data_IF_655134469935
#
_entry.id   IF_655134469935
#
_cell.length_a   1.000
_cell.length_b   1.000
_cell.length_c   1.000
_cell.angle_alpha   90.00
_cell.angle_beta   90.00
_cell.angle_gamma   90.00
#
_symmetry.space_group_name_H-M   'P 1'
#
loop_
_entity.id
_entity.type
_entity.pdbx_description
1 polymer ?
#
# COMPACT_ATOMS: atom_id res chain seq x y z
N UNK A 1 -23.85 -5.74 6.31
CA UNK A 1 -23.69 -6.63 5.00
C UNK A 1 -23.17 -6.14 3.86
N UNK A 2 -21.42 -5.58 3.56
CA UNK A 2 -21.01 -5.61 2.45
C UNK A 2 -21.23 -6.47 1.47
N UNK A 3 -22.28 -5.88 0.24
CA UNK A 3 -21.88 -6.21 -0.75
C UNK A 3 -20.72 -6.47 -1.69
N UNK A 4 -19.80 -7.41 -1.84
CA UNK A 4 -18.60 -7.11 -3.12
C UNK A 4 -19.48 -7.80 -4.24
N UNK A 5 -19.76 -6.20 -5.12
CA UNK A 5 -20.38 -6.05 -6.23
C UNK A 5 -18.62 -6.54 -7.58
N UNK A 6 -18.65 -7.04 -7.97
CA UNK A 6 -17.27 -7.91 -8.65
C UNK A 6 -17.83 -6.95 -10.02
N UNK A 7 -17.09 -5.63 -9.96
CA UNK A 7 -16.76 -5.37 -11.32
C UNK A 7 -16.13 -5.91 -12.59
N UNK A 8 -16.78 -6.63 -13.43
CA UNK A 8 -15.93 -6.99 -15.31
C UNK A 8 -14.60 -6.68 -15.19
N UNK A 9 -13.67 -7.00 -15.50
CA UNK A 9 -12.13 -6.92 -15.71
C UNK A 9 -12.06 -6.36 -16.87
N UNK A 10 -11.80 -4.38 -16.95
CA UNK A 10 -11.44 -3.58 -18.23
C UNK A 10 -9.84 -4.17 -18.52
N UNK A 11 -9.42 -5.19 -19.57
CA UNK A 11 -8.07 -5.73 -19.79
C UNK A 11 -7.00 -4.90 -19.66
N UNK A 12 -7.04 -4.32 -18.29
CA UNK A 12 -5.61 -3.80 -18.39
C UNK A 12 -4.64 -5.37 -18.26
N UNK A 13 -3.48 -4.75 -18.92
CA UNK A 13 -2.03 -6.05 -19.11
C UNK A 13 -1.62 -6.40 -17.86
N UNK A 14 -1.95 -7.46 -17.67
CA UNK A 14 -1.41 -8.06 -16.07
C UNK A 14 0.00 -7.66 -16.27
N UNK A 15 0.31 -7.35 -15.15
CA UNK A 15 1.69 -7.42 -14.67
C UNK A 15 2.05 -9.08 -14.46
N UNK A 16 2.70 -9.55 -15.31
CA UNK A 16 2.71 -10.85 -15.26
C UNK A 16 3.75 -11.41 -13.66
N UNK A 17 4.65 -10.34 -13.15
CA UNK A 17 5.75 -10.93 -12.35
C UNK A 17 6.19 -9.41 -11.96
N UNK A 18 6.52 -10.07 -10.24
CA UNK A 18 7.26 -8.53 -9.38
C UNK A 18 8.00 -8.10 -10.00
N UNK A 19 9.04 -8.48 -10.62
CA UNK A 19 10.12 -7.63 -11.53
C UNK A 19 9.43 -6.57 -12.02
N UNK A 20 8.28 -6.59 -12.99
CA UNK A 20 7.86 -5.61 -13.68
C UNK A 20 7.32 -4.03 -12.78
N UNK A 21 7.26 -4.34 -11.51
CA UNK A 21 6.82 -3.20 -10.86
C UNK A 21 7.62 -2.17 -10.53
N UNK A 22 7.34 -1.02 -10.60
CA UNK A 22 7.83 0.34 -10.19
C UNK A 22 8.02 0.66 -9.33
N UNK A 23 9.61 1.06 -8.30
CA UNK A 23 8.99 1.36 -6.95
C UNK A 23 8.61 2.61 -6.95
N UNK A 24 8.83 3.64 -7.68
CA UNK A 24 7.89 4.87 -7.74
C UNK A 24 6.24 4.82 -7.70
N UNK A 25 5.72 3.61 -8.12
CA UNK A 25 4.08 3.33 -8.37
C UNK A 25 4.05 2.84 -6.78
N UNK A 26 4.53 2.16 -6.27
CA UNK A 26 4.46 1.98 -5.08
C UNK A 26 4.45 3.27 -3.66
N UNK A 27 5.89 4.07 -4.02
CA UNK A 27 5.99 5.09 -3.08
C UNK A 27 5.30 5.99 -3.44
N UNK A 28 4.28 6.16 -4.89
CA UNK A 28 3.19 7.26 -5.17
C UNK A 28 2.02 6.63 -4.52
N UNK A 29 1.97 5.54 -4.54
CA UNK A 29 0.90 5.14 -4.01
C UNK A 29 0.64 5.20 -1.89
N UNK A 30 1.75 4.55 -1.85
CA UNK A 30 1.70 4.79 -0.28
C UNK A 30 1.67 6.09 -0.04
N UNK A 31 2.04 7.55 -0.19
CA UNK A 31 1.59 8.76 -0.06
C UNK A 31 0.28 8.83 0.03
N UNK A 32 -0.32 8.25 -1.16
CA UNK A 32 -1.80 9.16 -1.05
C UNK A 32 -2.20 8.06 0.18
N UNK A 33 -1.88 6.73 0.31
CA UNK A 33 -3.02 6.25 1.43
C UNK A 33 -2.10 6.92 2.83
N UNK A 34 -1.10 7.48 3.02
CA UNK A 34 -1.12 8.02 4.29
C UNK A 34 -1.54 8.86 4.19
N UNK A 35 -2.05 10.11 3.37
CA UNK A 35 -2.89 11.17 3.24
C UNK A 35 -4.47 10.70 3.91
N UNK A 36 -4.62 9.59 3.58
CA UNK A 36 -6.46 9.12 3.76
C UNK A 36 -6.53 8.33 5.10
N UNK A 37 -5.63 8.24 5.94
CA UNK A 37 -5.21 7.56 7.14
C UNK A 37 -5.39 8.51 7.99
N UNK A 38 -6.16 7.59 8.89
CA UNK A 38 -6.20 9.14 10.75
C UNK A 38 -4.85 9.29 10.95
N UNK A 39 -4.78 10.18 12.13
CA UNK A 39 -3.27 10.17 12.26
C UNK A 39 -2.93 9.30 13.62
N UNK A 40 -2.28 8.66 13.47
CA UNK A 40 -2.06 7.48 14.57
C UNK A 40 -1.62 6.22 13.78
N UNK A 41 -2.13 5.84 12.22
CA UNK A 41 -1.94 5.08 11.71
C UNK A 41 -0.75 4.92 10.83
N UNK A 42 -0.07 3.74 10.53
CA UNK A 42 0.89 3.75 9.43
C UNK A 42 0.83 2.85 8.16
N UNK A 43 1.45 3.23 7.06
CA UNK A 43 2.30 1.71 6.60
C UNK A 43 2.99 1.25 6.76
N UNK A 44 3.31 0.07 7.47
CA UNK A 44 3.30 -1.38 7.48
C UNK A 44 4.36 -2.05 6.72
N UNK A 45 3.97 -2.00 5.26
CA UNK A 45 4.82 -2.76 4.20
C UNK A 45 3.93 -3.03 3.19
N UNK A 46 4.19 -3.92 2.48
CA UNK A 46 3.87 -4.69 1.46
C UNK A 46 2.80 -5.53 1.27
N UNK A 47 1.76 -5.51 0.66
CA UNK A 47 0.62 -6.63 0.32
C UNK A 47 0.59 -6.94 -1.07
N UNK A 48 0.81 -8.44 -1.17
CA UNK A 48 1.43 -8.72 -2.65
C UNK A 48 0.51 -10.14 -2.72
N UNK A 49 -0.80 -9.73 -3.57
CA UNK A 49 -1.75 -11.25 -3.89
C UNK A 49 -1.57 -11.57 -5.61
N UNK A 50 -1.30 -13.05 -5.52
CA UNK A 50 -1.36 -13.73 -6.73
C UNK A 50 -1.86 -15.05 -7.24
N UNK A 51 -1.38 -15.73 -8.00
CA UNK A 51 -1.39 -17.42 -7.95
C UNK A 51 -0.38 -18.12 -7.37
N UNK A 52 0.86 -17.39 -8.00
CA UNK A 52 2.11 -18.34 -7.66
C UNK A 52 2.89 -17.46 -6.01
N UNK A 53 3.22 -18.23 -5.49
CA UNK A 53 4.45 -18.24 -4.34
C UNK A 53 5.22 -16.94 -4.06
N UNK A 54 5.37 -15.93 -4.68
CA UNK A 54 6.24 -14.98 -5.02
C UNK A 54 7.40 -14.59 -3.61
N UNK A 55 7.18 -15.22 -2.56
CA UNK A 55 7.95 -15.05 -1.20
C UNK A 55 8.72 -16.13 -1.15
N UNK A 56 8.30 -17.07 -1.86
CA UNK A 56 9.45 -18.91 -1.53
C UNK A 56 10.92 -18.48 -2.79
N UNK A 57 10.63 -17.48 -3.44
CA UNK A 57 11.99 -17.33 -4.53
C UNK A 57 12.84 -16.55 -3.79
N UNK A 58 14.21 -16.50 -4.04
CA UNK A 58 15.05 -15.40 -3.31
C UNK A 58 15.37 -14.30 -4.20
N UNK A 59 15.28 -14.29 -5.79
CA UNK A 59 15.35 -13.41 -6.73
C UNK A 59 13.62 -12.34 -6.37
N UNK A 60 12.95 -12.99 -6.37
CA UNK A 60 11.51 -12.19 -5.56
C UNK A 60 11.66 -11.44 -4.13
N UNK A 61 12.25 -12.17 -3.23
CA UNK A 61 12.44 -11.74 -1.66
C UNK A 61 13.07 -10.70 -1.83
N UNK A 62 14.56 -10.33 -2.98
CA UNK A 62 15.43 -9.59 -3.36
C UNK A 62 15.03 -8.28 -3.83
N UNK A 63 13.70 -8.35 -4.36
CA UNK A 63 13.01 -7.36 -5.04
C UNK A 63 11.64 -6.74 -4.56
N UNK A 64 11.40 -7.56 -3.40
CA UNK A 64 10.66 -7.25 -2.01
C UNK A 64 11.27 -6.37 -0.91
N UNK A 65 12.92 -6.80 -0.89
CA UNK A 65 13.62 -6.13 -0.02
C UNK A 65 13.65 -4.70 -0.41
N UNK A 66 14.16 -4.40 -1.95
CA UNK A 66 14.50 -3.06 -2.65
C UNK A 66 12.99 -2.11 -2.74
N UNK A 67 11.57 -2.90 -2.87
CA UNK A 67 10.35 -2.50 -2.60
C UNK A 67 10.27 -1.73 -1.39
N UNK A 68 10.24 -2.35 -0.09
CA UNK A 68 10.19 -1.92 1.17
C UNK A 68 11.17 -0.98 1.82
N UNK A 69 12.26 -0.91 1.46
CA UNK A 69 13.32 -0.19 1.80
C UNK A 69 13.49 1.45 0.88
N UNK A 70 12.71 1.02 -0.57
CA UNK A 70 11.96 2.51 -1.34
C UNK A 70 10.94 3.44 -1.25
N UNK A 71 10.64 2.46 -0.46
CA UNK A 71 8.79 2.87 0.16
C UNK A 71 9.35 3.50 1.24
N UNK A 72 10.06 3.26 2.40
CA UNK A 72 10.37 3.81 3.78
C UNK A 72 10.83 5.34 3.28
N UNK A 73 11.77 5.31 2.41
CA UNK A 73 12.62 6.34 1.97
C UNK A 73 11.62 7.20 1.64
N UNK A 74 11.01 6.93 0.33
CA UNK A 74 10.11 7.50 -0.70
C UNK A 74 8.78 8.21 0.97
N UNK A 75 8.37 7.95 2.37
CA UNK A 75 7.93 8.29 2.89
C UNK A 75 8.67 8.90 3.94
N UNK A 76 9.96 9.24 4.17
CA UNK A 76 10.49 9.84 5.03
C UNK A 76 11.32 11.09 4.02
N UNK A 77 10.65 11.69 3.02
CA UNK A 77 11.48 12.34 2.27
C UNK A 77 10.22 13.69 2.83
N UNK A 78 8.94 13.57 3.13
CA UNK A 78 8.08 14.17 3.92
C UNK A 78 7.74 14.28 5.31
N UNK A 79 8.42 14.79 6.05
CA UNK A 79 8.43 15.10 7.55
C UNK A 79 7.07 14.87 8.04
N UNK A 80 6.27 16.40 7.51
CA UNK A 80 4.86 16.07 7.65
C UNK A 80 4.08 14.93 7.19
N UNK A 81 3.90 14.08 6.84
CA UNK A 81 3.33 13.52 6.34
C UNK A 81 3.51 11.96 7.43
N UNK A 82 4.34 12.02 8.67
CA UNK A 82 4.56 10.94 9.30
C UNK A 82 4.29 9.56 9.01
N UNK A 83 4.54 9.66 8.05
CA UNK A 83 4.25 8.00 7.28
C UNK A 83 4.85 6.84 7.47
N UNK A 84 6.00 6.76 7.93
CA UNK A 84 6.57 5.84 8.92
C UNK A 84 6.12 5.76 10.27
N UNK A 85 6.14 4.11 10.48
CA UNK A 85 6.08 3.60 11.67
C UNK A 85 7.37 3.89 12.83
N UNK A 86 7.10 3.85 13.92
CA UNK A 86 8.58 4.19 14.66
C UNK A 86 9.05 2.79 14.79
N UNK A 87 8.51 1.44 14.17
CA UNK A 87 9.10 0.17 14.36
C UNK A 87 10.30 0.25 12.65
N UNK A 88 11.36 -0.21 13.10
CA UNK A 88 12.24 -0.19 12.13
C UNK A 88 11.58 -1.69 11.27
N UNK A 89 11.04 -2.63 11.51
CA UNK A 89 10.66 -3.44 11.17
C UNK A 89 9.47 -3.44 10.20
N UNK A 90 9.51 -3.83 8.89
CA UNK A 90 8.65 -3.73 8.02
C UNK A 90 7.89 -4.89 7.68
N UNK A 91 6.44 -5.38 6.81
CA UNK A 91 5.95 -6.58 6.82
C UNK A 91 5.53 -6.96 5.03
N UNK A 92 6.22 -8.08 4.68
CA UNK A 92 5.57 -8.86 3.31
C UNK A 92 5.09 -9.45 3.35
N UNK A 93 3.37 -9.07 3.26
CA UNK A 93 2.07 -10.03 3.27
C UNK A 93 1.79 -10.77 2.00
N UNK A 94 2.03 -11.99 2.25
CA UNK A 94 1.41 -12.73 0.33
C UNK A 94 0.32 -13.09 0.48
N UNK A 95 -0.52 -12.85 0.30
CA UNK A 95 -1.96 -13.92 -0.22
C UNK A 95 -2.14 -14.94 -1.11
N UNK A 96 -2.11 -16.29 -1.56
CA UNK A 96 -1.91 -17.03 -2.95
C UNK A 96 -3.39 -17.19 -2.92
N UNK A 97 -3.66 -16.48 -4.55
CA UNK A 97 -5.42 -16.09 -5.10
C UNK A 97 -6.12 -17.67 -4.45
N UNK A 98 -5.24 -18.70 -4.96
CA UNK A 98 -5.60 -19.75 -5.13
C UNK A 98 -5.86 -21.12 -4.04
N UNK A 99 -5.26 -20.54 -2.84
CA UNK A 99 -4.80 -22.01 -2.01
C UNK A 99 -5.20 -21.08 -0.71
N UNK A 100 -5.52 -19.53 -0.28
CA UNK A 100 -5.99 -18.78 0.52
C UNK A 100 -4.76 -18.94 1.60
N UNK A 101 -3.24 -19.61 1.00
CA UNK A 101 -1.69 -19.47 1.98
C UNK A 101 -2.04 -18.19 2.09
N UNK A 102 -1.39 -17.62 3.58
CA UNK A 102 -0.94 -16.57 3.45
C UNK A 102 0.17 -16.76 4.40
N UNK A 103 1.13 -16.05 3.52
CA UNK A 103 3.08 -15.97 4.26
C UNK A 103 3.11 -14.77 4.32
N UNK A 104 3.70 -14.76 5.81
CA UNK A 104 4.46 -13.39 6.53
C UNK A 104 5.77 -13.57 6.01
N UNK A 105 6.57 -12.36 5.98
CA UNK A 105 7.85 -11.64 6.37
C UNK A 105 8.17 -10.67 7.12
N UNK A 106 9.10 -10.28 7.68
CA UNK A 106 9.47 -9.16 8.21
C UNK A 106 10.95 -8.84 7.64
N UNK A 107 10.90 -7.17 7.63
CA UNK A 107 11.88 -6.89 7.00
C UNK A 107 12.93 -5.55 8.06
N UNK A 108 13.68 -5.86 8.27
CA UNK A 108 14.14 -4.76 9.22
C UNK A 108 15.16 -3.47 8.39
N UNK A 109 14.47 -1.90 8.24
CA UNK A 109 15.10 -1.85 7.30
C UNK A 109 16.73 -1.12 7.66
N UNK A 110 17.35 -1.04 9.52
CA UNK A 110 18.37 -0.80 9.50
C UNK A 110 19.33 -1.66 9.06
N UNK A 111 18.73 -2.33 8.72
CA UNK A 111 20.07 -3.62 7.92
C UNK A 111 19.89 -4.20 6.85
N UNK A 112 20.41 -3.16 5.54
CA UNK A 112 20.94 -3.18 4.65
C UNK A 112 20.76 -4.77 3.95
N UNK A 113 21.96 -5.25 4.95
CA UNK A 113 22.13 -6.93 4.51
C UNK A 113 20.95 -7.70 4.86
N UNK A 114 19.80 -7.63 5.92
CA UNK A 114 19.26 -8.05 6.36
C UNK A 114 18.07 -8.74 5.07
N UNK A 115 17.62 -10.21 5.18
CA UNK A 115 17.18 -11.71 4.47
C UNK A 115 15.72 -10.74 4.96
N UNK A 116 14.62 -11.52 4.39
CA UNK A 116 12.90 -11.97 4.79
C UNK A 116 13.22 -12.64 6.03
N UNK A 117 12.19 -12.96 7.02
CA UNK A 117 12.37 -13.25 7.99
C UNK A 117 11.23 -13.72 8.01
N UNK A 118 10.52 -14.71 8.18
CA UNK A 118 9.40 -15.75 8.22
C UNK A 118 8.85 -15.11 9.53
N UNK A 119 7.45 -14.99 9.79
CA UNK A 119 6.95 -14.16 10.91
C UNK A 119 5.71 -14.76 10.77
N UNK A 120 5.00 -15.15 11.80
CA UNK A 120 3.76 -15.19 12.37
C UNK A 120 2.43 -14.25 12.00
N UNK A 121 1.75 -14.41 11.25
CA UNK A 121 0.07 -13.41 11.23
C UNK A 121 -0.76 -14.24 11.29
N UNK A 122 -1.48 -13.58 12.66
CA UNK A 122 -2.52 -14.20 13.09
C UNK A 122 -3.55 -13.39 12.69
N UNK A 123 -4.61 -13.60 12.23
CA UNK A 123 -5.79 -13.42 12.20
C UNK A 123 -6.62 -13.26 13.77
N UNK A 124 -6.73 -12.10 14.84
CA UNK A 124 -7.57 -12.19 16.01
C UNK A 124 -8.83 -11.54 15.35
N UNK A 125 -9.75 -11.99 16.38
CA UNK A 125 -11.40 -11.60 15.90
C UNK A 125 -11.10 -10.31 16.26
N UNK A 126 -11.04 -9.77 15.12
CA UNK A 126 -11.51 -7.97 15.31
C UNK A 126 -12.37 -7.53 15.11
N UNK A 127 -13.05 -6.78 16.08
CA UNK A 127 -14.54 -6.07 15.72
C UNK A 127 -14.19 -4.96 15.59
N UNK A 128 -14.49 -4.96 13.76
CA UNK A 128 -14.44 -3.73 12.81
C UNK A 128 -15.01 -2.60 13.74
N UNK A 129 -13.80 -1.66 13.46
CA UNK A 129 -14.57 -0.58 13.96
C UNK A 129 -15.53 0.39 13.14
N UNK A 130 -16.72 0.70 13.16
CA UNK A 130 -17.42 1.29 12.39
C UNK A 130 -17.43 2.64 12.46
N UNK A 131 -17.02 3.43 11.21
CA UNK A 131 -16.78 5.07 11.88
C UNK A 131 -17.17 5.40 10.32
N UNK A 132 -18.74 6.09 10.68
CA UNK A 132 -19.40 7.07 10.22
C UNK A 132 -19.31 8.32 10.06
N UNK A 133 -18.72 8.68 8.51
CA UNK A 133 -18.37 10.05 8.46
C UNK A 133 -19.54 10.49 7.15
N UNK A 134 -19.59 11.92 7.41
CA UNK A 134 -20.38 12.68 7.00
C UNK A 134 -19.54 14.19 5.99
N UNK A 135 -19.69 13.97 5.00
CA UNK A 135 -18.73 15.44 4.13
C UNK A 135 -19.85 15.99 3.61
N UNK A 136 -19.87 17.20 4.19
CA UNK A 136 -20.59 18.23 3.80
C UNK A 136 -19.87 19.04 2.46
N UNK A 137 -20.30 18.92 1.29
CA UNK A 137 -19.32 19.61 -0.03
C UNK A 137 -20.08 20.37 -0.16
N UNK A 138 -19.71 22.22 0.44
CA UNK A 138 -20.13 23.17 -0.15
C UNK A 138 -19.48 23.70 -1.53
N UNK A 139 -19.52 22.48 -2.55
CA UNK A 139 -19.19 22.87 -3.76
C UNK A 139 -19.75 24.12 -4.26
N UNK A 140 -18.89 25.27 -3.87
CA UNK A 140 -19.42 27.15 -4.30
C UNK A 140 -19.83 26.97 -5.63
N UNK A 141 -20.78 27.42 -6.18
CA UNK A 141 -21.40 26.91 -7.56
C UNK A 141 -20.18 27.78 -8.20
N UNK A 142 -19.98 26.93 -9.80
CA UNK A 142 -19.12 27.24 -10.71
C UNK A 142 -18.46 28.67 -11.08
N UNK A 143 -17.84 29.39 -10.79
CA UNK A 143 -17.24 30.68 -11.23
C UNK A 143 -17.64 30.87 -12.53
N UNK A 144 -18.41 31.54 -13.03
CA UNK A 144 -18.72 31.80 -14.37
C UNK A 144 -17.33 32.90 -14.84
N UNK A 145 -16.03 32.57 -14.89
CA UNK A 145 -14.72 33.65 -15.37
C UNK A 145 -15.21 34.40 -16.60
N UNK A 146 -16.33 34.62 -17.10
CA UNK A 146 -16.63 35.48 -18.56
C UNK A 146 -15.57 36.53 -18.52
N UNK A 147 -14.75 36.47 -19.75
CA UNK A 147 -13.94 37.09 -20.37
C UNK A 147 -14.37 38.41 -20.76
N UNK A 148 -15.38 39.42 -20.24
CA UNK A 148 -15.40 40.52 -20.48
C UNK A 148 -14.10 41.20 -20.99
N UNK A 149 -14.18 41.31 -22.63
CA UNK A 149 -13.05 42.18 -23.04
C UNK A 149 -13.43 43.65 -22.32
N UNK A 150 -12.06 44.11 -21.36
CA UNK A 150 -12.20 45.92 -21.55
C UNK A 150 -12.29 46.40 -22.55
N UNK A 151 -12.87 47.30 -23.43
CA UNK A 151 -13.18 48.05 -24.16
C UNK A 151 -12.25 49.22 -23.53
#
# INVERSE_FOLDING_TARGET
>A
MMKVVMVKKNQKKSLANLSDIKESWIVDHAKQVTRMLPGGLWVLGLFVTGPGDVLSNSASQSKVTSLLQGLTKGLEKNPNLFGNSPSTEKLALHLVSGTNKVTCMSYDITKTTSQLRATDFKFTNLKWLQLDSQYDCDLLPPLLITDQLAN
#
